data_IF_524633915096
#
_entry.id   IF_524633915096
#
_cell.length_a   1.000
_cell.length_b   1.000
_cell.length_c   1.000
_cell.angle_alpha   90.00
_cell.angle_beta   90.00
_cell.angle_gamma   90.00
#
_symmetry.space_group_name_H-M   'P 1'
#
loop_
_entity.id
_entity.type
_entity.pdbx_description
1 polymer ?
#
# COMPACT_ATOMS: atom_id res chain seq x y z
N UNK A 1 -9.87 -2.67 -78.48
CA UNK A 1 -10.13 -1.80 -77.11
C UNK A 1 -11.37 -1.52 -76.89
N UNK A 2 -11.77 -1.63 -75.82
CA UNK A 2 -12.76 -1.12 -75.25
C UNK A 2 -12.81 -0.97 -73.75
N UNK A 3 -13.37 0.53 -73.53
CA UNK A 3 -13.10 1.13 -73.18
C UNK A 3 -14.31 1.10 -72.03
N UNK A 4 -14.21 0.37 -70.35
CA UNK A 4 -15.44 0.31 -69.57
C UNK A 4 -15.80 1.83 -68.27
N UNK A 5 -16.55 2.07 -68.99
CA UNK A 5 -17.31 3.07 -68.42
C UNK A 5 -17.19 3.32 -66.56
N UNK A 6 -16.56 3.60 -65.67
CA UNK A 6 -16.76 3.71 -64.73
C UNK A 6 -18.36 4.52 -64.33
N UNK A 7 -18.97 3.79 -63.40
CA UNK A 7 -20.30 4.13 -62.65
C UNK A 7 -20.13 5.14 -62.37
N UNK A 8 -20.56 6.88 -62.57
CA UNK A 8 -20.73 7.57 -61.03
C UNK A 8 -21.73 7.28 -60.19
N UNK A 9 -21.34 7.29 -58.86
CA UNK A 9 -21.98 6.91 -58.09
C UNK A 9 -22.91 8.27 -57.68
N UNK A 10 -24.35 8.36 -57.28
CA UNK A 10 -25.10 9.18 -57.44
C UNK A 10 -24.47 10.37 -55.97
N UNK A 11 -24.52 11.38 -56.24
CA UNK A 11 -23.67 12.42 -55.37
C UNK A 11 -24.79 12.36 -53.77
N UNK A 12 -25.92 12.39 -54.14
CA UNK A 12 -26.85 11.79 -52.34
C UNK A 12 -26.25 10.28 -51.73
N UNK A 13 -25.78 9.36 -52.55
CA UNK A 13 -25.09 8.08 -51.72
C UNK A 13 -23.97 8.68 -50.78
N UNK A 14 -23.37 9.63 -51.62
CA UNK A 14 -22.12 10.00 -50.93
C UNK A 14 -22.38 11.01 -49.03
N UNK A 15 -23.74 12.18 -49.58
CA UNK A 15 -24.12 12.49 -48.26
C UNK A 15 -24.84 11.74 -46.92
N UNK A 16 -25.03 10.66 -47.81
CA UNK A 16 -26.13 9.38 -46.46
C UNK A 16 -24.54 9.13 -46.30
N UNK A 17 -23.44 8.82 -46.58
CA UNK A 17 -22.04 8.35 -45.84
C UNK A 17 -21.77 8.71 -44.97
N UNK A 18 -21.53 10.16 -45.23
CA UNK A 18 -20.82 11.26 -44.27
C UNK A 18 -21.68 11.32 -43.08
N UNK A 19 -22.91 11.63 -43.64
CA UNK A 19 -24.04 11.35 -41.99
C UNK A 19 -23.82 10.21 -41.12
N UNK A 20 -23.99 9.26 -41.52
CA UNK A 20 -24.12 7.72 -41.17
C UNK A 20 -22.53 7.69 -40.93
N UNK A 21 -21.43 8.10 -40.84
CA UNK A 21 -20.21 8.17 -40.07
C UNK A 21 -20.28 9.04 -39.26
N UNK A 22 -21.11 10.46 -39.36
CA UNK A 22 -20.54 11.62 -38.36
C UNK A 22 -21.34 11.18 -37.17
N UNK A 23 -22.53 10.01 -37.39
CA UNK A 23 -23.89 10.23 -36.38
C UNK A 23 -22.57 8.20 -35.62
N UNK A 24 -22.04 7.77 -36.36
CA UNK A 24 -21.30 6.82 -35.45
C UNK A 24 -20.24 7.16 -35.14
N UNK A 25 -19.57 8.22 -35.12
CA UNK A 25 -18.48 8.87 -34.19
C UNK A 25 -19.13 9.56 -32.85
N UNK A 26 -20.33 10.22 -33.36
CA UNK A 26 -21.51 10.90 -32.42
C UNK A 26 -21.70 9.79 -31.14
N UNK A 27 -22.33 8.67 -31.75
CA UNK A 27 -22.94 7.89 -30.76
C UNK A 27 -21.71 7.18 -30.14
N UNK A 28 -20.40 6.80 -30.84
CA UNK A 28 -18.74 6.13 -30.19
C UNK A 28 -18.07 7.19 -29.22
N UNK A 29 -18.33 8.68 -29.45
CA UNK A 29 -17.91 9.39 -28.49
C UNK A 29 -18.64 9.87 -27.36
N UNK A 30 -19.83 9.92 -27.50
CA UNK A 30 -20.82 10.68 -26.26
C UNK A 30 -20.99 9.76 -25.07
N UNK A 31 -21.09 8.60 -25.30
CA UNK A 31 -20.86 7.49 -24.40
C UNK A 31 -19.97 7.21 -23.23
N UNK A 32 -18.52 7.95 -24.34
CA UNK A 32 -16.96 7.73 -23.48
C UNK A 32 -16.57 8.53 -22.55
N UNK A 33 -17.58 10.06 -23.41
CA UNK A 33 -17.15 11.24 -22.49
C UNK A 33 -18.50 11.27 -21.60
N UNK A 34 -19.62 10.66 -21.58
CA UNK A 34 -20.80 10.48 -20.04
C UNK A 34 -20.04 9.74 -19.51
N UNK A 35 -19.12 8.61 -19.61
CA UNK A 35 -18.32 7.19 -18.75
C UNK A 35 -17.19 8.04 -18.20
N UNK A 36 -16.71 8.87 -19.05
CA UNK A 36 -15.58 9.87 -17.90
C UNK A 36 -16.05 10.69 -17.01
N UNK A 37 -17.10 11.01 -17.57
CA UNK A 37 -17.65 12.59 -16.16
C UNK A 37 -18.31 11.39 -15.41
N UNK A 38 -18.87 10.68 -15.35
CA UNK A 38 -19.53 9.37 -14.26
C UNK A 38 -18.44 8.43 -13.40
N UNK A 39 -17.00 8.79 -13.63
CA UNK A 39 -16.02 8.48 -12.63
C UNK A 39 -15.56 9.31 -11.98
N UNK A 40 -16.06 10.76 -11.76
CA UNK A 40 -15.54 11.55 -11.33
C UNK A 40 -17.09 11.11 -9.76
N UNK A 41 -16.19 10.50 -8.68
CA UNK A 41 -16.77 10.19 -7.55
C UNK A 41 -17.88 11.28 -7.33
N UNK A 42 -19.19 10.55 -7.82
CA UNK A 42 -20.60 11.74 -7.40
C UNK A 42 -21.27 10.99 -6.20
N UNK A 43 -20.95 10.74 -4.86
CA UNK A 43 -22.17 10.46 -3.65
C UNK A 43 -23.42 11.55 -4.14
N UNK A 44 -23.68 10.88 -4.01
CA UNK A 44 -25.45 11.88 -3.50
C UNK A 44 -25.53 12.57 -2.53
N UNK A 45 -25.84 13.80 -2.23
CA UNK A 45 -25.76 14.73 -1.34
C UNK A 45 -26.62 13.57 0.28
N UNK A 46 -25.90 13.18 0.86
CA UNK A 46 -26.67 12.85 2.17
C UNK A 46 -26.42 14.06 3.35
N UNK A 47 -27.67 14.31 3.24
CA UNK A 47 -28.07 15.61 4.07
C UNK A 47 -28.25 15.27 5.58
N UNK A 48 -27.48 16.25 6.14
CA UNK A 48 -27.74 16.58 7.67
C UNK A 48 -27.63 15.33 8.90
N UNK A 49 -26.93 15.06 8.98
CA UNK A 49 -26.59 14.44 11.18
C UNK A 49 -26.43 15.65 11.81
N UNK A 50 -26.84 15.61 13.02
CA UNK A 50 -26.71 16.92 14.08
C UNK A 50 -25.24 16.50 14.87
N UNK A 51 -24.24 17.19 15.38
CA UNK A 51 -23.37 16.87 16.18
C UNK A 51 -23.93 16.07 17.36
N UNK A 52 -23.36 15.07 17.89
CA UNK A 52 -23.46 14.76 19.40
C UNK A 52 -22.63 15.47 20.38
N UNK A 53 -23.19 16.40 20.93
CA UNK A 53 -22.57 16.88 22.36
C UNK A 53 -21.59 15.74 23.16
N UNK A 54 -20.82 15.46 23.42
CA UNK A 54 -20.71 14.25 24.43
C UNK A 54 -19.32 15.33 24.62
N UNK A 55 -19.39 14.84 26.15
CA UNK A 55 -17.91 15.44 27.13
C UNK A 55 -17.07 14.66 27.05
N UNK A 56 -15.75 15.66 26.08
CA UNK A 56 -13.90 14.75 26.22
C UNK A 56 -13.90 14.40 27.58
N UNK A 57 -14.27 12.88 27.81
CA UNK A 57 -13.43 12.01 28.34
C UNK A 57 -12.03 11.85 28.78
N UNK A 58 -10.98 13.16 29.33
CA UNK A 58 -9.92 12.33 29.97
C UNK A 58 -9.55 10.95 29.94
N UNK A 59 -9.76 10.27 29.14
CA UNK A 59 -9.16 8.46 29.58
C UNK A 59 -7.76 8.42 28.89
N UNK A 60 -6.82 9.00 29.64
CA UNK A 60 -5.51 8.50 29.58
C UNK A 60 -5.85 6.97 29.43
N UNK A 61 -5.31 6.25 28.67
CA UNK A 61 -4.82 4.67 28.55
C UNK A 61 -3.54 4.64 29.11
N UNK A 62 -3.52 3.78 30.25
CA UNK A 62 -2.72 3.59 31.33
C UNK A 62 -2.04 2.32 30.80
N UNK A 63 -0.21 2.73 30.51
CA UNK A 63 0.19 2.40 28.96
C UNK A 63 0.94 0.68 29.34
N UNK A 64 0.62 -0.25 30.01
CA UNK A 64 0.94 -1.48 29.93
C UNK A 64 0.01 -3.01 29.89
N UNK A 65 -0.82 -2.89 30.97
CA UNK A 65 -1.53 -3.56 31.49
C UNK A 65 -2.84 -4.01 30.21
N UNK A 66 -3.18 -2.71 29.19
CA UNK A 66 -3.83 -2.81 28.47
C UNK A 66 -3.27 -3.12 27.37
N UNK A 67 -2.16 -2.92 26.90
CA UNK A 67 -1.78 -3.51 25.72
C UNK A 67 -1.53 -5.14 25.47
N UNK A 68 -1.82 -6.06 27.12
CA UNK A 68 -1.97 -6.97 26.57
C UNK A 68 -2.95 -8.12 25.80
N UNK A 69 -4.29 -7.80 25.83
CA UNK A 69 -5.42 -7.83 25.16
C UNK A 69 -5.50 -6.92 23.36
N UNK A 70 -4.46 -6.25 23.11
CA UNK A 70 -4.29 -5.24 22.02
C UNK A 70 -4.58 -5.89 20.94
N UNK A 71 -3.84 -7.79 20.29
CA UNK A 71 -4.00 -8.34 19.35
C UNK A 71 -5.41 -8.76 18.70
N UNK A 72 -6.51 -9.05 19.91
CA UNK A 72 -7.43 -9.39 19.83
C UNK A 72 -8.64 -8.73 19.87
N UNK A 73 -8.34 -7.23 20.64
CA UNK A 73 -9.03 -6.05 20.16
C UNK A 73 -8.36 -5.19 18.80
N UNK A 74 -7.84 -5.40 18.13
CA UNK A 74 -6.84 -4.93 17.19
C UNK A 74 -7.32 -5.52 15.62
N UNK A 75 -7.64 -7.05 15.85
CA UNK A 75 -8.58 -8.11 14.84
C UNK A 75 -9.99 -7.31 14.56
N UNK A 76 -10.25 -7.11 15.87
CA UNK A 76 -11.89 -6.67 15.60
C UNK A 76 -11.83 -5.44 14.78
N UNK A 77 -11.10 -4.75 15.87
CA UNK A 77 -10.98 -2.86 14.98
C UNK A 77 -10.65 -3.33 13.80
N UNK A 78 -9.81 -3.51 12.89
CA UNK A 78 -9.20 -3.54 11.52
C UNK A 78 -10.65 -4.33 11.00
N UNK A 79 -11.58 -5.46 11.72
CA UNK A 79 -12.84 -5.69 10.46
C UNK A 79 -13.45 -4.78 10.58
N UNK A 80 -14.09 -3.93 11.49
CA UNK A 80 -14.52 -2.47 11.35
C UNK A 80 -14.28 -1.59 10.86
N UNK A 81 -12.63 -1.36 10.46
CA UNK A 81 -12.45 -0.44 9.92
C UNK A 81 -12.81 -0.75 8.51
N UNK A 82 -12.78 -2.56 7.73
CA UNK A 82 -12.69 -2.43 6.49
C UNK A 82 -14.30 -2.23 6.03
N UNK A 83 -14.98 -2.79 6.90
CA UNK A 83 -17.14 -2.87 6.87
C UNK A 83 -17.11 -1.96 6.44
N UNK A 84 -16.70 -1.13 7.78
CA UNK A 84 -17.31 0.46 7.54
C UNK A 84 -16.85 1.80 7.46
N UNK A 85 -15.84 1.65 6.66
CA UNK A 85 -14.53 2.67 6.45
C UNK A 85 -15.04 4.21 7.02
N UNK A 86 -16.14 4.68 6.44
CA UNK A 86 -17.00 5.65 6.50
C UNK A 86 -17.37 6.36 7.96
N UNK A 87 -17.12 4.51 8.18
CA UNK A 87 -18.35 5.45 9.83
C UNK A 87 -17.38 4.80 11.07
N UNK A 88 -15.97 4.40 10.49
CA UNK A 88 -15.04 4.16 11.62
C UNK A 88 -13.94 4.24 11.33
N UNK A 89 -13.42 4.81 10.54
CA UNK A 89 -12.12 5.52 10.27
C UNK A 89 -11.39 6.39 10.75
N UNK A 90 -11.89 7.52 11.35
CA UNK A 90 -11.89 8.59 12.17
C UNK A 90 -11.81 9.03 12.91
N UNK A 91 -13.10 7.88 13.46
CA UNK A 91 -13.76 8.51 15.25
C UNK A 91 -13.37 7.38 16.29
N UNK A 92 -13.22 7.32 17.18
CA UNK A 92 -13.33 6.98 18.56
C UNK A 92 -13.55 5.25 18.24
N UNK A 93 -13.13 4.03 18.81
CA UNK A 93 -13.57 2.95 18.47
C UNK A 93 -13.80 2.27 19.70
N UNK A 94 -14.66 1.48 20.19
CA UNK A 94 -14.61 0.92 21.47
C UNK A 94 -15.22 -0.69 21.25
N UNK A 95 -14.40 -1.59 21.67
CA UNK A 95 -14.97 -2.89 21.39
C UNK A 95 -16.25 -3.08 22.40
N UNK A 96 -16.75 -3.83 21.89
CA UNK A 96 -18.55 -3.93 22.26
C UNK A 96 -18.30 -5.25 23.20
N UNK A 97 -18.71 -4.71 24.86
CA UNK A 97 -18.81 -5.34 25.44
C UNK A 97 -19.77 -6.48 25.00
N UNK A 98 -19.26 -7.67 24.33
CA UNK A 98 -20.60 -9.02 24.17
C UNK A 98 -20.22 -10.01 25.13
N UNK A 99 -20.82 -9.66 25.96
CA UNK A 99 -21.61 -11.14 27.48
C UNK A 99 -20.23 -12.16 27.75
N UNK A 100 -19.16 -11.85 26.57
CA UNK A 100 -18.14 -12.74 27.34
C UNK A 100 -16.92 -11.79 28.20
N UNK A 101 -16.96 -12.11 29.38
CA UNK A 101 -16.43 -11.93 30.58
C UNK A 101 -14.44 -11.74 30.33
N UNK A 102 -14.18 -12.44 29.16
CA UNK A 102 -12.65 -12.43 29.07
C UNK A 102 -11.80 -11.85 28.61
N UNK A 103 -12.17 -10.08 28.22
CA UNK A 103 -11.44 -9.16 27.99
C UNK A 103 -12.07 -7.63 28.60
N UNK A 104 -11.25 -6.82 29.01
CA UNK A 104 -11.86 -5.24 29.44
C UNK A 104 -12.17 -4.99 28.08
N UNK A 105 -13.14 -3.84 27.89
CA UNK A 105 -13.67 -2.86 27.04
C UNK A 105 -12.03 -2.13 26.77
N UNK A 106 -12.00 -2.11 25.18
CA UNK A 106 -10.91 -1.81 24.70
C UNK A 106 -11.32 -0.16 24.10
N UNK A 107 -10.69 0.82 24.02
CA UNK A 107 -10.21 1.72 23.41
C UNK A 107 -9.68 2.12 22.29
N UNK A 108 -9.79 2.35 20.80
CA UNK A 108 -8.75 3.00 19.88
C UNK A 108 -9.31 4.25 19.61
N UNK A 109 -8.16 5.30 20.13
CA UNK A 109 -8.68 6.42 19.58
C UNK A 109 -8.58 6.78 18.36
N UNK A 110 -10.10 7.69 17.64
CA UNK A 110 -10.06 8.58 16.82
C UNK A 110 -8.54 8.93 16.12
N UNK A 111 -8.67 9.23 14.85
CA UNK A 111 -7.28 10.25 14.25
C UNK A 111 -7.28 11.69 15.19
N UNK A 112 -6.74 12.00 15.91
CA UNK A 112 -7.12 12.93 17.00
C UNK A 112 -5.38 13.81 16.96
N UNK A 113 -5.53 15.08 17.56
CA UNK A 113 -4.19 15.68 17.59
C UNK A 113 -3.12 15.20 19.40
N UNK A 114 -4.41 14.45 20.31
CA UNK A 114 -3.37 13.84 20.85
C UNK A 114 -2.54 12.15 20.33
N UNK A 115 -3.15 11.58 19.83
CA UNK A 115 -2.94 10.41 19.36
C UNK A 115 -1.69 10.83 18.83
N UNK A 116 -2.13 11.41 17.48
CA UNK A 116 -0.36 12.00 17.09
C UNK A 116 0.56 12.34 17.70
N UNK A 117 0.29 13.43 18.70
CA UNK A 117 1.27 13.94 19.48
C UNK A 117 2.08 12.76 20.66
N UNK A 118 0.98 12.03 20.82
CA UNK A 118 2.40 10.98 21.43
C UNK A 118 2.37 9.94 20.87
N UNK A 119 2.34 9.43 19.35
CA UNK A 119 2.89 8.41 18.36
C UNK A 119 3.70 9.15 17.43
N UNK A 120 3.65 10.59 17.06
CA UNK A 120 4.09 10.51 15.83
C UNK A 120 4.99 12.34 15.69
N UNK A 121 4.38 12.98 16.83
CA UNK A 121 5.54 14.09 17.03
C UNK A 121 6.30 13.92 17.57
N UNK A 122 7.77 15.08 17.45
CA UNK A 122 8.65 14.78 17.99
C UNK A 122 9.76 13.39 17.76
N UNK A 123 9.16 12.73 17.07
CA UNK A 123 10.31 11.65 16.64
C UNK A 123 10.71 11.47 15.25
N UNK A 124 11.64 10.85 14.75
CA UNK A 124 12.12 10.74 13.40
C UNK A 124 11.85 9.33 13.18
N UNK A 125 10.82 8.99 11.97
CA UNK A 125 9.89 7.95 11.50
C UNK A 125 11.05 7.77 10.07
N UNK A 126 11.09 6.59 9.87
CA UNK A 126 11.19 5.89 8.22
C UNK A 126 10.50 5.27 8.25
N UNK A 127 9.95 5.44 6.51
CA UNK A 127 9.39 4.31 6.31
C UNK A 127 10.18 3.70 4.88
N UNK A 128 10.54 2.80 5.04
CA UNK A 128 11.14 2.10 4.36
C UNK A 128 10.35 1.20 3.42
N UNK A 129 10.10 1.11 2.15
CA UNK A 129 9.30 0.54 1.03
C UNK A 129 8.88 1.23 0.13
N UNK A 130 7.51 0.54 -0.77
CA UNK A 130 7.30 0.42 -1.83
C UNK A 130 6.32 1.39 -1.66
N UNK A 131 5.37 2.14 -2.42
CA UNK A 131 4.96 3.30 -3.60
C UNK A 131 3.84 3.29 -2.26
N UNK A 132 3.35 2.52 -1.39
CA UNK A 132 2.40 2.05 -0.38
C UNK A 132 2.49 3.19 0.74
N UNK A 133 3.73 3.23 1.17
CA UNK A 133 4.90 3.61 2.12
C UNK A 133 5.13 4.94 2.23
N UNK A 134 5.29 5.15 0.65
CA UNK A 134 5.49 6.27 -0.10
C UNK A 134 4.45 7.36 0.13
N UNK A 135 3.31 6.98 -0.02
CA UNK A 135 2.07 7.92 -0.29
C UNK A 135 1.77 8.14 0.74
N UNK A 136 1.52 6.88 1.72
CA UNK A 136 1.54 6.97 3.20
C UNK A 136 2.29 8.02 4.07
N UNK A 137 3.37 8.61 3.85
CA UNK A 137 4.47 9.40 3.96
C UNK A 137 3.86 10.36 3.75
N UNK A 138 3.52 10.99 2.35
CA UNK A 138 3.31 12.12 2.10
C UNK A 138 1.65 12.88 2.56
N UNK A 139 0.88 11.46 2.61
CA UNK A 139 -0.19 12.16 3.72
C UNK A 139 0.07 12.40 4.79
N UNK A 140 0.91 12.06 5.43
CA UNK A 140 1.48 11.87 7.20
C UNK A 140 1.80 13.84 7.54
N UNK A 141 2.22 13.63 6.51
CA UNK A 141 3.65 15.04 6.58
C UNK A 141 2.63 16.53 6.17
N UNK A 142 1.30 15.83 4.88
CA UNK A 142 0.77 16.92 5.07
C UNK A 142 -0.61 16.83 5.85
N UNK A 143 -0.76 16.11 6.86
CA UNK A 143 -1.64 16.41 7.98
C UNK A 143 -0.80 16.76 9.02
N UNK A 144 0.47 17.01 9.21
CA UNK A 144 1.28 17.42 10.41
C UNK A 144 1.62 18.98 9.71
N UNK A 145 2.03 18.87 8.34
CA UNK A 145 2.00 20.50 8.26
C UNK A 145 0.49 21.07 8.30
N UNK A 146 -0.40 20.77 8.15
CA UNK A 146 -1.36 21.49 8.12
C UNK A 146 -2.08 21.89 9.28
N UNK A 147 -1.80 20.85 10.81
CA UNK A 147 -1.50 21.01 11.72
C UNK A 147 -0.79 21.38 12.73
N UNK A 148 0.85 22.05 12.44
CA UNK A 148 1.31 22.95 12.29
C UNK A 148 1.27 24.37 12.44
N UNK A 149 0.69 24.87 11.22
CA UNK A 149 0.58 25.49 10.49
C UNK A 149 -0.70 26.77 11.42
N UNK A 150 -1.70 25.95 11.47
CA UNK A 150 -3.58 26.60 11.22
C UNK A 150 -3.48 26.48 12.85
N UNK A 151 -3.60 25.45 13.64
CA UNK A 151 -3.31 25.43 15.00
C UNK A 151 -3.43 23.81 15.33
N UNK A 152 -2.81 23.64 16.28
CA UNK A 152 -2.18 22.83 16.71
C UNK A 152 -3.71 21.52 17.19
N UNK A 153 -4.80 22.05 17.38
CA UNK A 153 -5.82 21.60 17.98
C UNK A 153 -6.51 21.14 16.38
N UNK A 154 -6.67 21.84 15.53
CA UNK A 154 -6.84 21.43 13.83
C UNK A 154 -7.58 19.87 13.90
N UNK A 155 -6.81 18.89 14.12
CA UNK A 155 -7.18 17.57 13.44
C UNK A 155 -8.39 16.91 14.06
N UNK A 156 -8.73 17.53 15.84
CA UNK A 156 -9.81 17.57 16.64
C UNK A 156 -11.57 18.43 16.05
N UNK A 157 -10.76 19.61 15.87
CA UNK A 157 -12.28 20.09 15.08
C UNK A 157 -12.16 19.90 13.72
N UNK A 158 -11.25 19.27 12.42
CA UNK A 158 -11.58 19.03 11.25
C UNK A 158 -11.95 17.44 10.58
N UNK A 159 -11.06 16.92 11.69
CA UNK A 159 -11.76 15.28 11.46
C UNK A 159 -12.15 13.89 12.10
N UNK A 160 -12.08 14.91 13.97
CA UNK A 160 -13.17 13.96 15.11
C UNK A 160 -14.91 14.12 14.38
N UNK A 161 -15.16 12.60 14.14
CA UNK A 161 -16.73 12.33 13.65
C UNK A 161 -17.16 12.96 12.38
N UNK A 162 -15.64 13.16 11.37
CA UNK A 162 -16.57 13.18 10.23
C UNK A 162 -16.06 11.46 9.46
N UNK A 163 -16.97 11.39 8.47
CA UNK A 163 -16.72 10.14 7.35
C UNK A 163 -15.47 10.75 6.68
N UNK A 164 -14.76 9.33 6.28
CA UNK A 164 -13.68 9.35 5.67
C UNK A 164 -13.48 10.17 4.46
N UNK A 165 -13.79 9.80 3.42
CA UNK A 165 -14.41 10.96 2.49
C UNK A 165 -13.80 12.28 2.42
N UNK A 166 -15.07 12.97 3.76
CA UNK A 166 -14.93 14.27 4.24
C UNK A 166 -13.49 14.66 4.61
N UNK A 167 -13.06 13.50 5.39
CA UNK A 167 -11.38 13.90 6.27
C UNK A 167 -10.29 13.88 4.94
N UNK A 168 -10.55 13.53 3.62
CA UNK A 168 -10.11 13.28 2.95
C UNK A 168 -9.88 14.31 2.22
N UNK A 169 -10.65 15.13 1.85
CA UNK A 169 -11.11 16.32 1.30
C UNK A 169 -11.14 17.12 2.22
N UNK A 170 -10.81 17.41 3.34
CA UNK A 170 -10.13 18.66 4.61
C UNK A 170 -8.89 18.64 4.57
N UNK A 171 -8.63 17.17 4.23
CA UNK A 171 -6.62 17.11 4.06
C UNK A 171 -6.21 17.62 3.08
N UNK A 172 -6.83 17.11 1.92
CA UNK A 172 -6.10 17.57 0.54
C UNK A 172 -7.31 17.84 -0.85
N UNK A 173 -8.19 19.06 -0.32
CA UNK A 173 -9.43 19.39 -0.82
C UNK A 173 -9.16 19.23 -2.33
N UNK A 174 -8.13 19.41 -3.36
CA UNK A 174 -8.08 19.22 -4.95
C UNK A 174 -8.26 17.70 -4.89
N UNK A 175 -8.32 16.94 -3.94
CA UNK A 175 -8.32 15.22 -4.08
C UNK A 175 -7.58 15.21 -4.76
N UNK A 176 -6.13 15.64 -5.46
CA UNK A 176 -5.70 14.76 -5.90
C UNK A 176 -4.77 13.77 -6.16
N UNK A 177 -5.49 12.87 -6.95
CA UNK A 177 -4.92 11.59 -6.89
C UNK A 177 -3.34 11.49 -6.65
N UNK A 178 -2.70 12.33 -7.22
CA UNK A 178 -1.04 13.06 -7.36
C UNK A 178 -0.91 13.42 -6.17
N UNK A 179 -1.79 13.30 -5.02
CA UNK A 179 -1.14 13.93 -3.80
C UNK A 179 0.00 12.25 -3.20
N UNK A 180 1.30 12.83 -3.51
CA UNK A 180 2.50 11.87 -3.87
C UNK A 180 2.85 11.62 -5.10
N UNK A 181 2.36 11.95 -6.06
CA UNK A 181 2.44 10.99 -7.47
C UNK A 181 3.95 11.83 -8.14
N UNK A 182 3.86 13.50 -8.18
CA UNK A 182 4.77 14.23 -8.00
C UNK A 182 5.90 14.36 -7.18
N UNK A 183 7.00 14.11 -7.33
CA UNK A 183 7.97 14.36 -6.71
C UNK A 183 8.04 15.69 -6.44
N UNK A 184 7.63 16.86 -6.81
CA UNK A 184 7.86 18.07 -7.05
C UNK A 184 7.04 19.18 -5.69
N UNK A 185 5.67 18.27 -5.84
CA UNK A 185 4.87 18.92 -5.30
C UNK A 185 4.56 19.18 -3.74
N UNK A 186 5.36 18.36 -2.94
CA UNK A 186 5.67 18.83 -1.65
C UNK A 186 6.99 19.55 -1.76
N UNK A 187 7.59 20.29 -0.10
CA UNK A 187 8.52 21.27 0.22
C UNK A 187 9.18 20.09 1.26
N UNK A 188 10.04 20.21 1.14
CA UNK A 188 10.87 19.90 2.34
C UNK A 188 9.87 20.10 3.59
N UNK A 189 9.15 19.60 4.29
CA UNK A 189 8.11 19.67 5.22
C UNK A 189 8.78 19.28 6.33
N UNK A 190 9.68 20.78 6.27
CA UNK A 190 10.08 21.28 8.36
C UNK A 190 9.06 21.21 9.00
N UNK A 191 9.59 20.20 9.93
CA UNK A 191 8.18 20.28 11.10
C UNK A 191 8.91 21.01 12.39
N UNK A 192 8.23 22.25 12.78
CA UNK A 192 8.90 22.85 13.95
C UNK A 192 8.97 22.27 14.98
N UNK A 193 8.85 20.72 15.44
CA UNK A 193 8.63 20.29 16.60
C UNK A 193 9.68 19.22 16.80
N UNK A 194 11.04 18.91 15.57
CA UNK A 194 11.82 18.16 16.04
C UNK A 194 10.68 16.86 15.12
N UNK A 195 9.78 16.44 14.49
CA UNK A 195 9.39 15.46 13.91
C UNK A 195 10.29 15.43 12.46
N UNK A 196 10.55 14.23 12.73
CA UNK A 196 11.39 14.02 10.90
C UNK A 196 10.53 12.96 10.39
N UNK A 197 10.20 12.87 9.27
CA UNK A 197 9.65 11.45 8.42
C UNK A 197 10.52 11.42 7.15
N UNK A 198 10.39 10.32 7.11
CA UNK A 198 11.16 10.54 5.55
C UNK A 198 10.82 8.83 5.48
N UNK A 199 10.57 8.59 3.65
CA UNK A 199 10.49 7.34 2.70
C UNK A 199 11.53 6.95 2.38
N UNK A 200 12.28 5.78 2.11
CA UNK A 200 13.21 5.38 1.19
C UNK A 200 12.80 4.40 0.51
N UNK A 201 12.81 4.19 -0.73
CA UNK A 201 12.43 2.86 -1.30
C UNK A 201 12.21 3.05 -2.96
N UNK A 202 11.58 1.91 -3.04
CA UNK A 202 11.35 2.20 -4.67
C UNK A 202 9.62 2.26 -4.78
N UNK A 203 9.46 2.80 -5.54
CA UNK A 203 7.76 3.38 -6.14
C UNK A 203 7.26 2.44 -6.95
N UNK A 204 8.03 2.04 -8.08
CA UNK A 204 8.13 1.86 -9.46
C UNK A 204 7.60 2.43 -10.15
N UNK A 205 8.57 2.80 -11.24
CA UNK A 205 8.59 3.69 -12.25
C UNK A 205 8.94 2.47 -13.73
N UNK A 206 8.53 3.51 -15.12
CA UNK A 206 8.57 3.15 -16.67
C UNK A 206 9.79 2.79 -16.87
N UNK A 207 10.98 3.81 -16.03
CA UNK A 207 12.29 3.83 -16.54
C UNK A 207 13.01 2.59 -16.10
N UNK A 208 12.94 2.12 -17.17
CA UNK A 208 14.03 0.37 -17.29
C UNK A 208 15.58 1.00 -16.54
N UNK A 209 16.23 1.67 -16.75
CA UNK A 209 17.43 2.22 -15.40
C UNK A 209 16.56 1.83 -13.59
N UNK A 210 15.42 2.00 -13.72
CA UNK A 210 14.87 2.04 -11.96
C UNK A 210 14.70 0.38 -11.33
N UNK A 211 14.49 -0.24 -12.95
CA UNK A 211 14.34 -1.98 -13.09
C UNK A 211 15.56 -2.60 -11.85
N UNK A 212 16.71 -1.89 -12.15
CA UNK A 212 17.74 -2.58 -11.41
C UNK A 212 17.85 -2.09 -9.63
N UNK A 213 16.96 -1.14 -9.18
CA UNK A 213 16.72 -0.71 -8.15
C UNK A 213 15.79 -1.61 -7.18
N UNK A 214 15.00 -2.40 -7.46
CA UNK A 214 14.77 -2.99 -6.85
C UNK A 214 15.32 -3.91 -5.97
N UNK A 215 16.26 -4.45 -5.97
CA UNK A 215 17.36 -5.22 -4.92
C UNK A 215 18.78 -4.54 -4.59
N UNK A 216 18.55 -3.06 -4.76
CA UNK A 216 19.92 -2.04 -4.37
C UNK A 216 19.75 -1.16 -2.80
N UNK A 217 19.89 -2.23 -1.97
CA UNK A 217 19.55 -1.98 -0.45
C UNK A 217 20.68 -0.83 0.18
N UNK A 218 21.74 -0.84 -0.12
CA UNK A 218 23.04 -0.42 0.69
C UNK A 218 23.05 0.90 0.98
N UNK A 219 22.48 1.79 -0.57
CA UNK A 219 22.49 3.00 -0.31
C UNK A 219 21.29 3.60 1.17
N UNK A 220 20.20 2.62 0.91
CA UNK A 220 18.95 3.35 1.53
C UNK A 220 19.39 2.37 2.88
N UNK A 221 20.27 1.69 3.69
CA UNK A 221 20.44 1.01 4.31
C UNK A 221 21.17 2.49 5.04
N UNK A 222 22.41 2.81 4.46
CA UNK A 222 23.08 3.61 5.15
C UNK A 222 22.65 4.89 5.33
N UNK A 223 21.55 5.24 4.90
CA UNK A 223 20.70 6.73 5.25
C UNK A 223 20.06 6.51 6.08
N UNK A 224 19.40 4.90 6.52
CA UNK A 224 18.73 4.61 7.50
C UNK A 224 19.95 4.45 9.26
N UNK A 225 21.17 4.23 8.78
CA UNK A 225 21.71 4.30 10.22
C UNK A 225 22.39 6.09 10.36
N UNK A 226 22.15 6.88 9.21
CA UNK A 226 22.59 8.20 9.40
C UNK A 226 21.69 8.93 9.90
N UNK A 227 20.57 8.55 9.77
CA UNK A 227 19.09 9.33 10.03
C UNK A 227 18.68 8.83 11.95
N UNK A 228 18.89 7.77 12.15
CA UNK A 228 18.84 7.11 13.20
C UNK A 228 17.32 6.82 13.84
N UNK A 229 16.70 6.28 13.04
CA UNK A 229 15.20 6.60 13.60
C UNK A 229 14.73 5.91 15.08
N UNK A 230 13.86 6.74 15.28
CA UNK A 230 13.37 6.32 16.73
C UNK A 230 12.13 4.95 16.24
N UNK A 231 11.31 5.22 15.07
CA UNK A 231 10.31 4.32 14.02
C UNK A 231 10.72 4.04 12.81
N UNK A 232 11.05 3.06 12.52
CA UNK A 232 11.28 2.41 11.36
C UNK A 232 9.84 1.13 10.68
N UNK A 233 9.10 1.61 9.90
CA UNK A 233 8.29 0.57 9.17
C UNK A 233 9.12 0.35 7.59
N UNK A 234 8.65 -1.24 7.94
CA UNK A 234 9.53 -1.39 6.22
C UNK A 234 8.21 -2.35 5.82
N UNK A 235 8.55 -1.92 4.30
CA UNK A 235 7.81 -3.54 3.17
C UNK A 235 8.01 -3.46 1.80
N UNK A 236 8.34 -4.15 1.46
CA UNK A 236 9.16 -4.49 -0.03
C UNK A 236 8.27 -5.72 -1.28
N UNK A 237 8.18 -6.86 -0.09
CA UNK A 237 7.93 -7.75 -1.33
C UNK A 237 6.94 -7.53 -2.52
N UNK A 238 6.14 -6.41 -2.82
CA UNK A 238 4.92 -6.45 -3.92
C UNK A 238 5.82 -6.13 -5.03
N UNK A 239 6.96 -5.48 -4.98
CA UNK A 239 7.65 -5.36 -6.06
C UNK A 239 8.72 -6.76 -6.39
N UNK A 240 8.43 -7.67 -5.87
CA UNK A 240 9.32 -8.79 -6.53
C UNK A 240 8.49 -9.95 -6.83
N UNK A 241 6.87 -9.59 -6.64
CA UNK A 241 6.18 -10.57 -7.46
C UNK A 241 5.98 -10.45 -9.23
N UNK A 242 5.52 -11.38 -9.93
CA UNK A 242 5.73 -11.44 -10.96
C UNK A 242 4.28 -11.33 -11.82
N UNK A 243 4.10 -11.29 -13.31
CA UNK A 243 3.18 -11.61 -13.55
C UNK A 243 3.85 -11.83 -15.32
N UNK A 244 4.30 -13.32 -15.63
CA UNK A 244 4.82 -13.93 -16.53
C UNK A 244 3.98 -14.28 -17.49
N UNK A 245 3.44 -13.09 -18.44
CA UNK A 245 2.46 -13.62 -18.84
C UNK A 245 2.75 -14.75 -20.66
N UNK A 246 2.06 -15.19 -21.41
CA UNK A 246 1.82 -16.05 -22.69
C UNK A 246 2.76 -14.73 -23.71
N UNK A 247 3.16 -13.89 -23.51
CA UNK A 247 3.89 -12.07 -24.69
C UNK A 247 4.99 -12.04 -23.30
N UNK A 248 6.15 -11.48 -23.42
CA UNK A 248 7.17 -11.01 -23.02
C UNK A 248 6.49 -9.57 -22.35
N UNK A 249 6.08 -9.14 -23.53
CA UNK A 249 5.79 -7.21 -23.66
C UNK A 249 4.30 -7.19 -22.83
N UNK A 250 3.41 -8.38 -22.17
CA UNK A 250 2.58 -8.36 -21.62
C UNK A 250 2.69 -8.76 -20.01
N UNK A 251 2.35 -8.04 -19.33
CA UNK A 251 2.01 -8.59 -17.70
C UNK A 251 3.68 -7.71 -17.28
N UNK A 252 3.98 -8.64 -15.78
CA UNK A 252 5.29 -7.94 -15.46
C UNK A 252 6.21 -9.12 -15.35
N UNK A 253 7.13 -8.57 -15.98
CA UNK A 253 8.54 -9.54 -15.45
C UNK A 253 9.56 -9.20 -13.69
N UNK A 254 10.58 -9.85 -13.49
CA UNK A 254 11.54 -8.96 -12.31
C UNK A 254 12.51 -9.61 -12.90
N UNK A 255 13.49 -8.82 -12.31
CA UNK A 255 15.03 -9.65 -12.19
C UNK A 255 15.29 -10.71 -11.29
N UNK A 256 16.25 -11.50 -11.35
CA UNK A 256 16.88 -12.01 -10.68
C UNK A 256 17.14 -12.26 -9.37
N UNK A 257 17.39 -11.38 -9.09
CA UNK A 257 17.88 -10.90 -7.90
C UNK A 257 16.36 -10.52 -6.75
N UNK A 258 15.07 -9.99 -7.69
CA UNK A 258 13.98 -9.70 -7.12
C UNK A 258 13.12 -11.27 -6.36
N UNK A 259 14.05 -12.28 -7.55
CA UNK A 259 13.42 -13.74 -7.24
C UNK A 259 14.45 -14.11 -6.22
N UNK A 260 15.51 -13.68 -5.66
CA UNK A 260 16.31 -14.38 -4.70
C UNK A 260 16.13 -13.39 -3.78
N UNK A 261 15.39 -12.18 -3.69
CA UNK A 261 15.43 -11.75 -2.03
C UNK A 261 13.64 -12.39 -1.84
N UNK A 262 12.26 -12.86 -2.91
CA UNK A 262 11.64 -13.29 -2.67
C UNK A 262 11.30 -14.89 -1.96
N UNK A 263 12.92 -15.33 -2.42
CA UNK A 263 13.00 -17.10 -1.89
C UNK A 263 13.82 -16.76 -0.59
N UNK A 264 14.39 -15.96 -0.36
CA UNK A 264 14.69 -15.56 0.84
C UNK A 264 14.21 -14.53 1.60
N UNK A 265 13.34 -14.44 1.15
CA UNK A 265 12.62 -13.63 2.16
C UNK A 265 12.89 -12.75 3.88
N UNK A 266 13.15 -13.86 4.13
CA UNK A 266 13.03 -14.41 5.91
C UNK A 266 14.11 -13.64 6.04
N UNK A 267 15.41 -14.64 5.59
CA UNK A 267 17.14 -14.42 6.00
C UNK A 267 17.54 -12.95 5.26
N UNK A 268 17.14 -12.75 4.04
CA UNK A 268 17.65 -11.60 2.87
C UNK A 268 17.38 -10.39 3.04
N UNK A 269 15.98 -10.33 3.65
CA UNK A 269 15.20 -9.60 3.41
C UNK A 269 14.66 -9.03 5.12
N UNK A 270 14.23 -9.54 5.96
CA UNK A 270 13.50 -9.27 7.42
C UNK A 270 14.32 -9.15 7.94
N UNK A 271 15.08 -10.05 8.56
CA UNK A 271 16.36 -10.34 9.41
C UNK A 271 17.34 -9.54 8.77
N UNK A 272 17.89 -8.96 7.19
CA UNK A 272 19.00 -7.62 7.10
C UNK A 272 18.10 -6.23 7.93
N UNK A 273 16.86 -6.02 7.52
CA UNK A 273 15.53 -4.74 8.14
C UNK A 273 16.29 -4.99 9.24
N UNK A 274 15.93 -6.22 9.88
CA UNK A 274 16.39 -6.17 11.57
C UNK A 274 17.49 -5.61 12.00
N UNK A 275 19.01 -6.38 11.59
CA UNK A 275 19.84 -5.95 11.65
C UNK A 275 19.72 -4.38 11.99
N UNK A 276 19.89 -3.67 10.61
CA UNK A 276 19.89 -2.11 9.93
C UNK A 276 19.29 -1.67 11.47
N UNK A 277 17.92 -1.85 11.47
CA UNK A 277 16.94 -1.55 12.77
C UNK A 277 17.68 -1.39 14.50
N UNK A 278 18.26 -2.53 14.41
CA UNK A 278 19.30 -2.64 15.98
C UNK A 278 20.61 -1.48 15.70
N UNK A 279 21.41 -1.88 14.32
CA UNK A 279 22.37 -1.11 14.52
C UNK A 279 21.93 0.58 14.48
N UNK A 280 20.90 0.98 14.13
CA UNK A 280 20.51 2.43 14.15
C UNK A 280 20.02 2.43 15.01
N UNK A 281 19.70 1.82 16.12
CA UNK A 281 19.45 1.81 18.11
C UNK A 281 17.88 2.11 17.39
N UNK A 282 17.41 1.76 16.68
CA UNK A 282 15.33 1.60 16.18
C UNK A 282 14.80 1.70 17.96
N UNK A 283 13.84 1.72 18.23
CA UNK A 283 12.96 1.83 19.53
C UNK A 283 11.81 0.41 18.29
N UNK A 284 11.15 0.70 17.76
CA UNK A 284 10.22 0.25 17.12
C UNK A 284 10.15 -0.13 15.89
N UNK A 285 10.49 -1.46 15.77
CA UNK A 285 10.77 -1.89 13.71
C UNK A 285 8.69 -2.27 13.50
N UNK A 286 8.10 -1.71 12.68
CA UNK A 286 7.17 -2.67 12.27
C UNK A 286 7.15 -2.86 10.71
N UNK A 287 6.96 -4.49 11.06
CA UNK A 287 6.86 -4.87 8.68
C UNK A 287 4.98 -4.30 8.69
N UNK A 288 4.83 -3.58 7.83
CA UNK A 288 3.84 -3.38 7.07
C UNK A 288 3.43 -5.01 6.64
N UNK A 289 2.39 -5.15 6.47
CA UNK A 289 1.57 -6.36 5.35
C UNK A 289 1.58 -5.75 3.94
N UNK A 290 2.02 -6.39 3.21
CA UNK A 290 1.61 -6.27 1.54
C UNK A 290 0.13 -6.14 1.60
N UNK A 291 -0.15 -5.17 0.19
CA UNK A 291 -1.65 -5.00 -0.06
C UNK A 291 -2.13 -5.87 -0.59
N UNK A 292 -3.60 -5.62 0.07
CA UNK A 292 -4.49 -6.47 -0.59
C UNK A 292 -4.96 -6.23 -1.87
N UNK A 293 -4.86 -7.40 -3.31
CA UNK A 293 -4.69 -7.21 -4.36
C UNK A 293 -6.64 -7.42 -4.71
N UNK A 294 -6.93 -6.63 -5.24
CA UNK A 294 -8.16 -6.32 -6.34
C UNK A 294 -8.16 -6.54 -7.53
N UNK A 295 -7.84 -8.03 -7.73
CA UNK A 295 -7.42 -8.21 -8.92
C UNK A 295 -9.12 -8.50 -10.47
N UNK A 296 -10.37 -8.26 -9.76
CA UNK A 296 -11.09 -7.17 -10.20
C UNK A 296 -11.04 -6.02 -11.32
N UNK A 297 -10.02 -5.61 -10.57
CA UNK A 297 -9.73 -4.18 -11.10
C UNK A 297 -8.73 -3.78 -12.20
N UNK A 298 -7.86 -4.99 -12.26
CA UNK A 298 -6.72 -5.58 -13.16
C UNK A 298 -7.75 -5.30 -14.44
N UNK A 299 -7.01 -4.19 -15.62
CA UNK A 299 -7.42 -4.57 -17.08
C UNK A 299 -6.36 -4.87 -17.70
N UNK A 300 -6.77 -5.45 -18.61
CA UNK A 300 -5.99 -6.00 -20.35
C UNK A 300 -4.77 -6.55 -19.70
N UNK A 301 -3.52 -6.80 -20.03
CA UNK A 301 -2.84 -7.37 -20.22
C UNK A 301 -2.49 -8.15 -18.68
N UNK A 302 -2.91 -7.11 -17.61
CA UNK A 302 -2.23 -7.76 -16.01
C UNK A 302 -3.67 -8.64 -15.56
N UNK A 303 -5.28 -8.21 -16.09
CA UNK A 303 -6.36 -9.37 -15.90
C UNK A 303 -5.61 -10.75 -16.51
N UNK A 304 -5.59 -10.73 -17.97
CA UNK A 304 -5.25 -11.49 -18.63
C UNK A 304 -4.17 -12.54 -17.96
N UNK A 305 -3.10 -12.20 -17.51
CA UNK A 305 -2.01 -12.89 -16.63
C UNK A 305 -2.38 -13.61 -15.80
N UNK A 306 -2.95 -12.49 -14.52
CA UNK A 306 -3.82 -13.08 -13.36
C UNK A 306 -4.68 -14.83 -13.97
N UNK A 307 -5.56 -14.37 -14.77
CA UNK A 307 -6.46 -15.45 -15.34
C UNK A 307 -5.88 -16.89 -15.04
N UNK A 308 -4.51 -16.37 -15.98
CA UNK A 308 -3.59 -18.11 -16.39
C UNK A 308 -3.24 -18.19 -14.87
N UNK A 309 -2.76 -17.79 -13.76
CA UNK A 309 -2.19 -18.12 -12.67
C UNK A 309 -3.31 -18.97 -11.59
N UNK A 310 -3.97 -17.81 -11.29
CA UNK A 310 -5.59 -18.39 -11.06
C UNK A 310 -5.94 -19.52 -11.43
N UNK A 311 -5.74 -20.30 -12.66
CA UNK A 311 -5.53 -21.57 -13.31
C UNK A 311 -4.88 -22.61 -13.44
N UNK A 312 -4.19 -22.33 -12.57
CA UNK A 312 -2.23 -22.62 -12.24
C UNK A 312 -2.27 -23.34 -13.91
N UNK A 313 -2.66 -22.40 -14.76
CA UNK A 313 -2.40 -23.04 -16.37
C UNK A 313 -0.61 -23.60 -16.24
N UNK A 314 -0.44 -24.59 -16.67
CA UNK A 314 1.02 -25.61 -16.58
C UNK A 314 1.88 -24.80 -17.76
N UNK A 315 1.50 -24.07 -19.02
CA UNK A 315 2.32 -23.47 -19.58
C UNK A 315 2.37 -21.75 -19.77
N UNK A 316 1.67 -21.18 -18.65
CA UNK A 316 2.81 -19.92 -17.86
C UNK A 316 3.57 -20.40 -16.95
N UNK A 317 3.21 -21.25 -16.06
CA UNK A 317 4.06 -21.83 -14.97
C UNK A 317 5.36 -22.48 -15.81
N UNK A 318 5.52 -23.24 -16.80
CA UNK A 318 7.09 -23.15 -17.47
C UNK A 318 7.32 -22.40 -18.65
N UNK A 319 6.71 -21.29 -18.84
CA UNK A 319 7.18 -20.43 -19.49
C UNK A 319 7.82 -19.70 -18.66
N UNK A 320 7.49 -19.22 -17.09
CA UNK A 320 7.92 -18.36 -16.17
C UNK A 320 9.53 -19.14 -16.02
N UNK A 321 9.51 -20.43 -16.02
CA UNK A 321 10.49 -21.52 -15.12
C UNK A 321 11.72 -21.05 -16.43
N UNK A 322 11.25 -21.02 -18.02
CA UNK A 322 12.28 -21.07 -18.79
C UNK A 322 12.39 -19.60 -18.96
N UNK A 323 11.54 -18.63 -18.47
CA UNK A 323 12.27 -17.04 -18.69
C UNK A 323 13.52 -17.21 -17.45
N UNK A 324 13.04 -17.40 -16.35
CA UNK A 324 13.67 -17.35 -15.44
C UNK A 324 15.39 -18.28 -15.30
N UNK A 325 15.31 -19.33 -16.61
CA UNK A 325 15.95 -20.68 -16.12
C UNK A 325 17.02 -19.73 -17.29
N UNK A 326 16.98 -19.25 -18.46
CA UNK A 326 17.30 -18.07 -19.57
C UNK A 326 18.18 -16.97 -19.08
N UNK A 327 17.14 -16.67 -17.83
CA UNK A 327 18.17 -15.11 -17.31
C UNK A 327 18.98 -15.60 -16.68
N UNK A 328 19.22 -16.69 -16.18
CA UNK A 328 20.28 -17.45 -15.02
C UNK A 328 21.33 -17.78 -15.60
N UNK A 329 21.10 -18.83 -16.71
CA UNK A 329 22.14 -19.06 -17.72
C UNK A 329 22.86 -18.12 -18.41
N UNK A 330 22.12 -16.80 -18.58
CA UNK A 330 22.60 -15.93 -19.54
C UNK A 330 23.39 -15.11 -18.88
N UNK A 331 23.22 -15.20 -17.11
CA UNK A 331 23.90 -13.81 -16.12
C UNK A 331 25.17 -14.70 -15.90
N UNK A 332 25.04 -16.07 -15.89
CA UNK A 332 26.19 -17.13 -15.43
C UNK A 332 27.66 -16.83 -16.40
N UNK A 333 27.28 -16.09 -17.42
CA UNK A 333 28.20 -15.66 -18.60
C UNK A 333 28.95 -14.19 -18.14
N UNK A 334 28.25 -13.47 -17.20
CA UNK A 334 28.86 -11.90 -16.53
C UNK A 334 29.16 -12.09 -15.23
N UNK A 335 28.60 -12.36 -14.54
CA UNK A 335 28.79 -12.80 -12.61
C UNK A 335 28.34 -13.90 -12.16
N UNK A 336 29.95 -14.92 -12.30
CA UNK A 336 29.96 -16.11 -11.59
C UNK A 336 30.22 -16.56 -10.27
N UNK A 337 29.20 -15.51 -9.62
CA UNK A 337 29.06 -16.02 -7.85
C UNK A 337 28.26 -15.79 -7.30
N UNK A 338 26.58 -15.16 -8.10
CA UNK A 338 25.67 -15.12 -7.03
C UNK A 338 24.63 -15.98 -7.15
N UNK A 339 24.34 -16.32 -9.14
CA UNK A 339 23.71 -17.15 -9.37
C UNK A 339 23.03 -18.95 -9.22
N UNK A 340 24.09 -19.26 -8.66
CA UNK A 340 24.36 -20.72 -8.73
C UNK A 340 23.06 -21.25 -7.03
N UNK A 341 22.45 -20.65 -6.71
CA UNK A 341 21.35 -20.95 -5.66
C UNK A 341 20.14 -21.21 -6.07
N UNK A 342 20.07 -20.96 -7.50
CA UNK A 342 18.47 -21.24 -7.88
C UNK A 342 18.24 -22.67 -8.69
N UNK A 343 18.16 -23.30 -7.92
CA UNK A 343 18.21 -24.28 -8.68
C UNK A 343 16.17 -24.82 -8.81
N UNK A 344 16.35 -25.90 -9.63
CA UNK A 344 14.61 -25.65 -10.47
C UNK A 344 13.68 -25.79 -9.55
N UNK A 345 13.91 -26.38 -8.36
CA UNK A 345 12.36 -26.50 -7.15
C UNK A 345 12.11 -25.12 -6.66
N UNK A 346 12.96 -24.54 -6.59
CA UNK A 346 13.34 -22.75 -6.14
C UNK A 346 12.44 -22.10 -7.28
N UNK A 347 12.76 -22.43 -8.68
CA UNK A 347 12.23 -21.68 -9.50
C UNK A 347 10.53 -21.67 -10.04
N UNK A 348 10.12 -22.96 -10.03
CA UNK A 348 8.71 -23.98 -9.72
C UNK A 348 8.25 -23.48 -8.57
N UNK A 349 8.54 -22.82 -7.66
CA UNK A 349 8.54 -22.25 -6.20
C UNK A 349 7.73 -21.05 -6.65
N UNK A 350 8.98 -20.20 -6.95
CA UNK A 350 8.77 -18.96 -7.39
C UNK A 350 7.22 -18.74 -8.34
N UNK A 351 7.69 -19.77 -9.31
CA UNK A 351 6.83 -19.47 -10.84
C UNK A 351 5.44 -19.63 -10.34
N UNK A 352 5.06 -20.37 -9.04
CA UNK A 352 3.56 -20.41 -8.93
C UNK A 352 3.44 -20.00 -7.80
N UNK A 353 3.82 -19.26 -6.85
CA UNK A 353 4.35 -18.46 -5.28
C UNK A 353 4.22 -16.85 -5.26
N UNK A 354 5.48 -16.69 -6.13
CA UNK A 354 5.45 -14.95 -6.69
C UNK A 354 4.82 -14.64 -7.06
N UNK A 355 3.67 -15.26 -7.24
CA UNK A 355 2.75 -13.93 -7.86
C UNK A 355 1.76 -13.01 -7.68
N UNK A 356 1.72 -12.18 -8.69
CA UNK A 356 1.69 -10.83 -8.69
C UNK A 356 -0.37 -10.62 -8.33
N UNK A 357 -0.26 -11.11 -7.40
CA UNK A 357 -1.92 -11.78 -6.54
C UNK A 357 -2.07 -11.49 -5.56
N UNK A 358 -3.44 -11.90 -5.25
CA UNK A 358 -3.79 -11.55 -3.83
C UNK A 358 -3.20 -13.03 -2.64
N UNK A 359 -3.32 -14.35 -3.68
CA UNK A 359 -2.18 -15.58 -3.40
C UNK A 359 -1.07 -15.59 -3.01
N UNK A 360 -0.08 -14.61 -4.22
CA UNK A 360 0.96 -14.25 -3.20
C UNK A 360 1.29 -13.09 -2.46
N UNK A 361 0.50 -12.28 -2.33
CA UNK A 361 0.44 -11.04 -1.47
C UNK A 361 0.05 -12.16 0.31
N UNK A 362 -0.91 -12.73 0.21
CA UNK A 362 -0.63 -13.53 1.00
C UNK A 362 0.24 -14.41 2.21
N UNK A 363 0.54 -15.23 0.60
CA UNK A 363 2.30 -16.20 0.89
C UNK A 363 2.79 -14.76 1.53
N UNK A 364 3.79 -13.37 0.86
CA UNK A 364 4.71 -12.89 1.67
C UNK A 364 4.10 -12.63 3.50
N UNK A 365 2.48 -11.93 3.18
CA UNK A 365 1.90 -11.54 4.39
C UNK A 365 1.75 -12.45 5.56
N UNK A 366 1.71 -13.71 4.95
CA UNK A 366 2.17 -15.35 6.23
C UNK A 366 3.66 -15.21 6.66
N UNK A 367 4.57 -15.24 5.74
CA UNK A 367 6.02 -14.97 6.10
C UNK A 367 7.11 -13.70 6.54
N UNK A 368 6.14 -12.38 6.82
CA UNK A 368 6.42 -11.84 7.78
C UNK A 368 5.60 -12.13 9.20
N UNK A 369 4.55 -12.77 9.26
CA UNK A 369 3.80 -12.90 10.53
C UNK A 369 4.64 -13.91 11.25
N UNK A 370 5.09 -15.06 10.40
CA UNK A 370 5.94 -15.76 11.08
C UNK A 370 7.37 -15.47 11.35
N UNK A 371 8.09 -14.50 10.99
CA UNK A 371 9.42 -14.26 11.43
C UNK A 371 9.20 -13.38 12.14
N UNK A 372 8.02 -12.20 12.34
CA UNK A 372 7.71 -11.38 13.43
C UNK A 372 7.12 -12.03 14.98
N UNK A 373 6.44 -13.94 14.56
CA UNK A 373 6.34 -14.16 16.11
C UNK A 373 7.73 -14.91 16.42
N UNK A 374 8.64 -15.61 16.00
CA UNK A 374 9.52 -16.04 15.84
C UNK A 374 10.80 -15.41 16.44
N UNK A 375 11.20 -14.29 15.80
CA UNK A 375 11.61 -12.91 16.81
C UNK A 375 11.39 -12.66 18.01
N UNK A 376 10.37 -12.59 18.02
CA UNK A 376 9.57 -12.10 19.47
C UNK A 376 9.45 -13.30 20.82
N UNK A 377 9.40 -14.39 19.93
CA UNK A 377 9.99 -15.75 20.84
C UNK A 377 11.20 -15.81 21.33
N UNK A 378 12.30 -15.28 20.55
CA UNK A 378 13.12 -15.76 20.67
C UNK A 378 14.32 -14.53 21.47
N UNK A 379 13.76 -13.28 21.19
CA UNK A 379 14.12 -11.88 21.74
C UNK A 379 13.35 -11.15 22.93
N UNK A 380 12.53 -11.74 23.57
CA UNK A 380 11.46 -11.31 24.82
C UNK A 380 12.28 -10.39 25.72
N UNK A 381 13.25 -10.78 26.04
CA UNK A 381 13.69 -9.91 26.94
C UNK A 381 15.66 -9.20 26.72
N UNK A 382 15.54 -9.53 25.61
CA UNK A 382 17.45 -9.11 25.24
C UNK A 382 17.51 -8.23 24.33
N UNK A 383 16.49 -7.41 24.21
CA UNK A 383 16.66 -6.08 22.91
C UNK A 383 15.96 -5.11 23.56
N UNK A 384 16.34 -3.80 23.84
CA UNK A 384 15.73 -2.67 23.58
C UNK A 384 14.38 -2.11 22.44
N UNK A 385 14.51 -2.95 21.01
CA UNK A 385 14.07 -2.23 20.07
C UNK A 385 12.73 -3.28 20.18
N UNK A 386 11.22 -2.87 19.65
CA UNK A 386 10.23 -3.54 19.67
C UNK A 386 9.83 -4.17 18.22
N UNK A 387 9.79 -5.17 17.97
CA UNK A 387 9.37 -5.69 16.78
C UNK A 387 8.01 -6.36 16.33
N UNK A 388 6.86 -5.57 15.55
CA UNK A 388 5.77 -5.84 15.44
C UNK A 388 5.54 -5.62 13.99
N UNK A 389 3.72 -5.98 13.41
CA UNK A 389 3.41 -5.77 12.34
C UNK A 389 2.11 -4.81 12.83
N UNK A 390 2.34 -3.91 11.25
CA UNK A 390 1.17 -3.39 11.14
C UNK A 390 0.61 -3.65 9.64
N UNK A 391 -0.62 -4.18 10.80
CA UNK A 391 -1.65 -4.86 9.68
C UNK A 391 -2.46 -3.90 8.86
N UNK A 392 -1.56 -3.63 7.24
CA UNK A 392 -2.35 -2.89 6.42
C UNK A 392 -3.37 -3.73 5.58
N UNK A 393 -2.92 -4.59 5.34
CA UNK A 393 -3.56 -5.68 4.19
C UNK A 393 -5.33 -5.82 4.74
N UNK A 394 -5.43 -5.81 6.14
CA UNK A 394 -7.09 -6.60 6.26
C UNK A 394 -7.79 -5.50 6.70
N UNK A 395 -7.36 -4.19 6.04
CA UNK A 395 -8.27 -2.84 6.51
C UNK A 395 -8.65 -2.50 4.60
N UNK A 396 -7.86 -3.20 3.90
CA UNK A 396 -8.09 -2.67 2.77
C UNK A 396 -9.34 -3.49 1.89
N UNK A 397 -9.93 -2.57 1.13
CA UNK A 397 -11.44 -3.08 0.56
C UNK A 397 -11.39 -2.58 -0.98
N UNK A 398 -12.18 -3.38 -2.00
CA UNK A 398 -12.03 -2.96 -3.51
C UNK A 398 -12.50 -1.85 -4.27
N UNK A 399 -13.70 -1.36 -2.86
CA UNK A 399 -14.70 -0.44 -3.10
C UNK A 399 -13.75 1.17 -2.95
N UNK A 400 -12.21 0.92 -2.52
CA UNK A 400 -11.47 2.21 -2.29
C UNK A 400 -10.20 1.70 -3.06
N UNK A 401 -10.17 0.50 -4.10
CA UNK A 401 -9.02 0.65 -5.15
C UNK A 401 -9.42 1.20 -6.40
N UNK A 402 -8.33 2.08 -7.01
CA UNK A 402 -8.77 2.59 -8.28
C UNK A 402 -8.73 1.58 -9.42
N UNK A 403 -9.89 2.24 -10.23
CA UNK A 403 -9.78 1.89 -11.70
C UNK A 403 -8.45 1.05 -12.32
N UNK A 404 -8.41 -0.39 -13.05
CA UNK A 404 -7.22 -0.32 -13.09
C UNK A 404 -5.52 -0.09 -12.05
N UNK A 405 -6.45 0.16 -11.09
CA UNK A 405 -4.97 -0.05 -9.91
C UNK A 405 -5.62 -0.83 -8.63
N UNK A 406 -5.24 -2.05 -8.75
CA UNK A 406 -5.87 -3.07 -8.11
C UNK A 406 -5.33 -3.19 -6.65
N UNK A 407 -4.01 -2.41 -6.30
CA UNK A 407 -3.36 -2.42 -5.60
C UNK A 407 -2.85 -0.90 -4.70
N UNK A 408 -3.41 -0.26 -5.08
CA UNK A 408 -2.95 1.36 -4.36
C UNK A 408 -4.63 1.40 -4.01
N UNK A 409 -4.87 2.00 -2.59
CA UNK A 409 -6.19 2.03 -1.93
C UNK A 409 -5.81 3.61 -1.19
N UNK A 410 -5.60 5.01 -2.12
CA UNK A 410 -5.45 6.00 -1.85
C UNK A 410 -6.69 6.80 -0.99
N UNK A 411 -8.03 6.26 -0.71
CA UNK A 411 -8.36 6.77 0.18
C UNK A 411 -8.84 6.32 1.79
N UNK A 412 -7.70 5.63 1.17
CA UNK A 412 -7.87 4.88 3.05
C UNK A 412 -6.54 5.06 3.54
N UNK A 413 -5.75 6.78 3.35
CA UNK A 413 -4.72 6.94 4.06
C UNK A 413 -4.74 7.49 5.18
N UNK A 414 -5.90 8.19 5.77
CA UNK A 414 -5.92 8.78 6.61
C UNK A 414 -6.32 7.52 7.75
N UNK A 415 -7.47 6.26 7.47
CA UNK A 415 -7.72 5.11 8.17
C UNK A 415 -6.37 4.89 8.54
N UNK A 416 -5.55 4.39 7.25
CA UNK A 416 -3.89 3.36 7.61
C UNK A 416 -3.45 4.55 8.54
N UNK A 417 -3.00 5.90 8.50
CA UNK A 417 -2.42 6.84 9.60
C UNK A 417 -2.65 6.82 10.89
N UNK A 418 -4.33 6.47 11.05
CA UNK A 418 -4.96 5.97 12.48
C UNK A 418 -4.13 4.78 13.00
N UNK A 419 -4.40 3.59 11.72
CA UNK A 419 -4.19 2.26 12.58
C UNK A 419 -2.57 2.02 12.91
N UNK A 420 -1.75 2.68 11.83
CA UNK A 420 -0.38 2.84 12.47
C UNK A 420 0.12 3.42 13.79
N UNK A 421 -0.64 4.71 13.89
CA UNK A 421 -0.82 5.54 15.61
C UNK A 421 -1.20 4.63 16.19
N UNK A 422 -2.10 4.34 16.27
CA UNK A 422 -2.58 2.99 17.32
C UNK A 422 -1.98 1.80 17.93
N UNK A 423 -1.29 1.24 16.88
CA UNK A 423 0.07 0.26 16.60
C UNK A 423 1.29 1.01 17.40
N UNK A 424 1.51 1.97 17.32
CA UNK A 424 2.70 2.99 18.02
C UNK A 424 2.21 2.89 19.36
N UNK A 425 1.54 3.68 19.91
CA UNK A 425 0.69 3.93 21.26
C UNK A 425 1.19 2.35 21.71
N UNK A 426 0.62 1.32 21.16
CA UNK A 426 0.56 0.44 22.15
C UNK A 426 2.10 -0.30 22.36
N UNK A 427 2.28 -0.38 20.96
CA UNK A 427 3.99 -0.76 20.83
C UNK A 427 5.13 0.31 21.63
N UNK A 428 5.03 0.93 21.29
CA UNK A 428 6.00 2.29 21.96
C UNK A 428 5.53 3.03 22.80
N UNK A 429 4.62 3.12 23.71
CA UNK A 429 4.04 3.87 24.65
C UNK A 429 5.20 4.92 25.59
N UNK A 430 4.88 5.77 25.22
CA UNK A 430 5.57 7.05 25.78
C UNK A 430 5.36 7.25 27.13
N UNK A 431 6.27 7.15 28.24
CA UNK A 431 6.54 6.92 29.49
C UNK A 431 6.63 8.45 30.22
#
# INVERSE_FOLDING_TARGET
MIGAAVPQVPQSRKQYLHYGLVLLCIACILPTRLFWKSHKWRFPSLYKQQPPQDKHSKTSINTTAECRYFPEALAQFVRDLQERPEQTALRDWVLPNKKHRKYPSWHFPGLSSPLLDQTIRGKRMVLLGDSTLFYLTRWMQTLLQNTTQQSPRVVDHLLLGMDMTKGNYAVNPDMDVQLGWDNSTLAKVQLQDGTHIQWLGHRGGSDPQEEDQVCQFDGIFRQIRQIQPDILVANFGLHWLHLIASDPEHGRTVPLCAVQYWLDYQSAWLEQVTQVAQDSQVKLLLFKTTNFMCIDNFWGDYSDAVALYQRQDPYAISRCERTLQRLRDGHDNKHRGETSILGDANLTRYCQKGVFDEWGVKDLNHRVLEYVHQYNQNNYKDTDMKVAVFNDHDIQSCAYSEPNDGRHYHPLNLMRLRLLANVIQCQYPTT
#
